data_IF_994055644412
#
_entry.id   IF_994055644412
#
_cell.length_a   1.000
_cell.length_b   1.000
_cell.length_c   1.000
_cell.angle_alpha   90.00
_cell.angle_beta   90.00
_cell.angle_gamma   90.00
#
_symmetry.space_group_name_H-M   'P 1'
#
loop_
_entity.id
_entity.type
_entity.pdbx_description
1 polymer ?
#
# COMPACT_ATOMS: atom_id res chain seq x y z
N UNK A 1 -50.38 22.56 7.61
CA UNK A 1 -49.92 22.36 6.48
C UNK A 1 -48.65 23.07 6.12
N UNK A 2 -47.97 23.98 6.04
CA UNK A 2 -47.00 24.75 5.25
C UNK A 2 -46.17 24.27 6.61
N UNK A 3 -46.22 24.55 8.13
CA UNK A 3 -44.88 23.65 8.94
C UNK A 3 -44.47 22.58 8.86
N UNK A 4 -45.41 21.37 7.86
CA UNK A 4 -45.23 20.29 7.83
C UNK A 4 -44.31 20.25 6.68
N UNK A 5 -44.13 21.49 5.71
CA UNK A 5 -43.21 21.20 4.01
C UNK A 5 -42.01 21.94 4.30
N UNK A 6 -41.80 22.67 5.74
CA UNK A 6 -40.84 23.80 6.20
C UNK A 6 -39.76 22.27 6.59
N UNK A 7 -40.53 21.47 7.40
CA UNK A 7 -39.60 20.93 8.15
C UNK A 7 -39.30 19.50 7.34
N UNK A 8 -39.74 19.15 6.24
CA UNK A 8 -39.00 17.92 5.36
C UNK A 8 -38.11 19.20 4.54
N UNK A 9 -38.37 19.92 4.23
CA UNK A 9 -37.16 21.23 3.68
C UNK A 9 -35.73 20.84 4.33
N UNK A 10 -35.87 21.82 5.89
CA UNK A 10 -34.84 21.57 6.50
C UNK A 10 -34.58 19.99 6.54
N UNK A 11 -34.83 19.03 6.95
CA UNK A 11 -34.38 17.46 6.95
C UNK A 11 -33.96 17.18 5.39
N UNK A 12 -34.48 17.78 4.02
CA UNK A 12 -33.65 16.99 3.45
C UNK A 12 -32.25 18.01 2.36
N UNK A 13 -32.50 19.13 3.54
CA UNK A 13 -30.84 19.95 3.46
C UNK A 13 -30.28 19.29 4.17
N UNK A 14 -30.22 18.91 5.71
CA UNK A 14 -29.22 18.47 6.67
C UNK A 14 -29.22 16.82 5.91
N UNK A 15 -29.72 16.50 5.45
CA UNK A 15 -29.37 14.96 4.93
C UNK A 15 -28.70 15.05 3.44
N UNK A 16 -28.64 15.83 2.89
CA UNK A 16 -28.01 16.56 1.11
C UNK A 16 -26.39 16.59 2.11
N UNK A 17 -26.60 17.93 2.94
CA UNK A 17 -25.58 18.29 3.75
C UNK A 17 -24.29 16.86 3.84
N UNK A 18 -25.29 15.69 4.69
CA UNK A 18 -24.22 15.25 5.54
C UNK A 18 -23.67 13.94 4.47
N UNK A 19 -24.42 13.79 3.35
CA UNK A 19 -24.13 12.76 2.49
C UNK A 19 -22.82 13.80 1.41
N UNK A 20 -22.97 15.27 1.32
CA UNK A 20 -21.94 15.74 0.60
C UNK A 20 -20.45 15.28 1.43
N UNK A 21 -21.09 15.82 2.90
CA UNK A 21 -19.75 16.04 4.08
C UNK A 21 -19.04 14.29 3.61
N UNK A 22 -19.72 13.36 3.89
CA UNK A 22 -19.43 11.91 3.69
C UNK A 22 -18.74 11.52 2.43
N UNK A 23 -19.15 11.85 1.16
CA UNK A 23 -18.60 11.83 0.08
C UNK A 23 -16.92 12.63 -0.07
N UNK A 24 -17.09 13.96 0.50
CA UNK A 24 -16.02 14.63 0.11
C UNK A 24 -14.45 14.04 1.52
N UNK A 25 -14.92 13.32 2.72
CA UNK A 25 -14.14 12.54 3.65
C UNK A 25 -13.94 11.30 2.86
N UNK A 26 -14.13 10.71 2.13
CA UNK A 26 -14.24 9.50 1.10
C UNK A 26 -12.90 9.98 0.15
N UNK A 27 -13.22 11.46 -0.73
CA UNK A 27 -12.15 12.13 -1.62
C UNK A 27 -11.10 12.89 -0.93
N UNK A 28 -11.09 12.90 0.72
CA UNK A 28 -10.22 13.79 1.30
C UNK A 28 -8.31 12.99 0.48
N UNK A 29 -7.49 13.98 -0.13
CA UNK A 29 -6.39 13.49 -0.28
C UNK A 29 -5.69 12.50 1.36
N UNK A 30 -5.19 11.49 0.69
CA UNK A 30 -4.82 11.24 2.45
C UNK A 30 -2.86 10.88 2.04
N UNK A 31 -2.67 11.56 2.96
CA UNK A 31 -0.45 11.38 2.59
C UNK A 31 -0.34 10.42 3.54
N UNK A 32 0.39 9.31 2.59
CA UNK A 32 0.41 8.35 3.55
C UNK A 32 2.28 8.65 2.80
N UNK A 33 2.86 8.78 4.48
CA UNK A 33 4.58 8.45 4.54
C UNK A 33 5.12 7.72 5.87
N UNK A 34 5.53 6.46 5.41
CA UNK A 34 5.69 5.32 6.80
C UNK A 34 6.37 5.02 5.87
N UNK A 35 7.27 3.64 7.04
CA UNK A 35 8.30 2.66 6.40
C UNK A 35 8.11 1.50 7.49
N UNK A 36 8.39 0.37 6.98
CA UNK A 36 8.70 -0.72 8.04
C UNK A 36 10.03 -1.75 7.42
N UNK A 37 10.15 -2.30 8.83
CA UNK A 37 11.08 -3.49 8.48
C UNK A 37 10.19 -4.67 8.11
N UNK A 38 10.78 -5.57 7.26
CA UNK A 38 9.70 -6.75 6.92
C UNK A 38 10.96 -7.69 6.98
N UNK A 39 10.79 -9.18 7.18
CA UNK A 39 11.38 -10.17 7.42
C UNK A 39 10.05 -11.43 6.32
N UNK A 40 10.35 -11.71 5.33
CA UNK A 40 9.33 -13.14 4.89
C UNK A 40 10.26 -14.21 3.92
N UNK A 41 9.53 -15.01 4.15
CA UNK A 41 10.06 -16.26 3.42
C UNK A 41 10.06 -15.88 1.86
N UNK A 42 10.78 -16.50 1.00
CA UNK A 42 10.67 -16.09 -0.21
C UNK A 42 9.50 -17.27 -1.39
N UNK A 43 8.61 -16.52 -1.59
CA UNK A 43 7.40 -17.19 -1.94
C UNK A 43 7.49 -18.13 -3.28
N UNK A 44 9.18 -18.46 -3.38
CA UNK A 44 9.35 -19.65 -4.45
C UNK A 44 10.92 -20.26 -3.71
N UNK A 45 11.21 -20.01 -2.77
CA UNK A 45 12.04 -20.92 -2.07
C UNK A 45 11.91 -20.53 -0.47
N UNK A 46 11.31 -21.66 0.30
CA UNK A 46 11.48 -21.85 1.39
C UNK A 46 12.56 -21.43 2.52
N UNK A 47 13.45 -22.13 1.64
CA UNK A 47 15.03 -21.87 2.38
C UNK A 47 15.61 -20.91 2.52
N UNK A 48 14.80 -19.98 1.70
CA UNK A 48 15.66 -18.44 1.21
C UNK A 48 14.75 -17.56 2.35
N UNK A 49 15.34 -16.40 3.05
CA UNK A 49 14.84 -15.22 3.56
C UNK A 49 14.90 -14.47 3.04
N UNK A 50 13.84 -12.92 2.69
CA UNK A 50 14.32 -12.11 2.36
C UNK A 50 13.91 -10.85 3.64
N UNK A 51 14.96 -10.04 4.25
CA UNK A 51 15.19 -8.71 5.34
C UNK A 51 15.66 -7.52 4.69
N UNK A 52 14.59 -6.68 5.23
CA UNK A 52 14.58 -5.48 4.47
C UNK A 52 13.86 -4.23 5.12
N UNK A 53 13.89 -3.40 4.35
CA UNK A 53 13.07 -2.20 4.60
C UNK A 53 11.92 -1.72 3.24
N UNK A 54 10.50 -1.70 3.73
CA UNK A 54 9.65 -1.14 2.64
C UNK A 54 9.35 0.04 3.02
N UNK A 55 9.27 1.06 2.28
CA UNK A 55 8.79 2.50 2.53
C UNK A 55 7.77 2.82 1.53
N UNK A 56 6.36 3.13 2.08
CA UNK A 56 5.59 3.64 1.39
C UNK A 56 5.41 5.02 1.41
N UNK A 57 4.95 5.73 -0.11
CA UNK A 57 4.62 7.18 -0.09
C UNK A 57 3.57 7.83 -0.85
N UNK A 58 2.19 7.58 -0.40
CA UNK A 58 1.27 7.95 -1.67
C UNK A 58 0.97 9.91 -1.00
N UNK A 59 0.98 10.61 -1.97
CA UNK A 59 0.66 12.17 -2.10
C UNK A 59 -0.71 12.46 -2.36
N UNK A 60 -1.14 13.74 -1.72
CA UNK A 60 -2.14 14.11 -1.88
C UNK A 60 -2.56 14.29 -3.38
N UNK A 61 -1.32 14.59 -3.90
CA UNK A 61 -2.38 14.72 -5.73
C UNK A 61 -2.09 13.51 -6.53
N UNK A 62 -2.24 12.32 -5.43
CA UNK A 62 -2.37 11.24 -5.90
C UNK A 62 -0.97 10.36 -6.24
N UNK A 63 0.00 10.86 -6.24
CA UNK A 63 1.00 10.11 -7.27
C UNK A 63 1.65 9.34 -5.37
N UNK A 64 1.98 8.09 -6.10
CA UNK A 64 2.54 6.84 -4.95
C UNK A 64 3.54 6.39 -5.32
N UNK A 65 4.87 6.03 -4.47
CA UNK A 65 5.53 5.19 -4.39
C UNK A 65 6.40 4.20 -3.47
N UNK A 66 6.21 3.29 -3.59
CA UNK A 66 6.78 1.65 -2.92
C UNK A 66 8.00 1.55 -2.80
N UNK A 67 8.93 1.50 -2.44
CA UNK A 67 10.28 1.42 -2.15
C UNK A 67 10.48 0.03 -1.60
N UNK A 68 11.59 -0.81 -2.30
CA UNK A 68 11.76 -1.83 -1.55
C UNK A 68 13.65 -2.27 -1.09
N UNK A 69 14.15 -2.13 0.03
CA UNK A 69 15.06 -2.38 -0.31
C UNK A 69 15.48 -3.97 0.85
N UNK A 70 16.36 -4.52 0.47
CA UNK A 70 16.75 -5.76 1.46
C UNK A 70 17.74 -6.76 0.89
N UNK A 71 17.86 -7.81 1.46
CA UNK A 71 19.24 -9.27 1.05
C UNK A 71 18.18 -10.23 1.28
N UNK A 72 18.02 -11.10 0.11
CA UNK A 72 17.58 -12.52 0.43
C UNK A 72 18.93 -13.46 0.20
N UNK A 73 18.94 -14.42 1.19
CA UNK A 73 19.84 -15.31 2.01
C UNK A 73 19.06 -16.80 1.99
N UNK A 74 20.13 -17.62 2.25
CA UNK A 74 19.39 -18.62 2.45
C UNK A 74 19.78 -19.08 3.84
N UNK A 75 18.67 -19.22 4.57
CA UNK A 75 18.78 -19.84 6.08
C UNK A 75 19.59 -21.19 6.74
N UNK A 76 19.67 -21.41 5.55
CA UNK A 76 20.96 -23.11 5.79
C UNK A 76 21.89 -22.39 6.02
N UNK A 77 22.56 -21.15 5.25
CA UNK A 77 23.90 -20.65 5.12
C UNK A 77 23.91 -19.02 5.00
N UNK A 78 23.20 -18.37 5.89
CA UNK A 78 23.16 -17.40 5.76
C UNK A 78 23.93 -15.76 5.65
N UNK A 79 25.59 -16.60 5.41
CA UNK A 79 26.78 -15.32 5.17
C UNK A 79 26.91 -15.96 3.75
N UNK A 80 26.08 -17.00 3.16
CA UNK A 80 26.16 -16.59 1.81
C UNK A 80 25.67 -17.07 0.88
N UNK A 81 25.59 -16.46 -0.09
CA UNK A 81 24.94 -16.37 -1.33
C UNK A 81 23.89 -15.14 -1.11
N UNK A 82 24.09 -13.69 -0.49
CA UNK A 82 23.36 -12.86 -0.44
C UNK A 82 23.02 -11.75 -1.62
N UNK A 83 21.78 -11.77 -1.57
CA UNK A 83 21.77 -11.32 -3.09
C UNK A 83 20.41 -9.59 -2.23
N UNK A 84 21.05 -8.77 -3.41
CA UNK A 84 20.55 -7.08 -2.79
C UNK A 84 19.33 -7.07 -4.15
N UNK A 85 18.53 -6.44 -3.28
CA UNK A 85 17.46 -5.86 -3.65
C UNK A 85 16.97 -4.80 -3.83
N UNK A 86 17.08 -3.54 -4.46
CA UNK A 86 16.96 -2.33 -4.35
C UNK A 86 15.72 -1.93 -5.42
N UNK A 87 14.52 -1.52 -5.39
CA UNK A 87 13.33 -1.50 -6.15
C UNK A 87 12.36 -0.41 -5.81
N UNK A 88 12.32 0.34 -7.07
CA UNK A 88 10.31 1.49 -6.45
C UNK A 88 9.86 1.00 -7.65
N UNK A 89 8.93 1.35 -7.37
CA UNK A 89 7.32 1.12 -8.04
C UNK A 89 6.72 2.85 -7.41
N UNK A 90 6.30 3.33 -9.05
CA UNK A 90 5.68 4.72 -8.93
C UNK A 90 4.10 4.35 -9.58
N UNK A 91 3.32 4.92 -8.87
CA UNK A 91 2.03 4.54 -9.59
C UNK A 91 1.37 5.53 -9.45
N UNK A 92 0.14 5.68 -10.02
CA UNK A 92 -0.89 7.05 -10.00
C UNK A 92 -2.17 6.56 -9.02
N UNK A 93 -2.41 6.78 -8.03
CA UNK A 93 -4.14 6.55 -7.13
C UNK A 93 -5.15 7.50 -8.36
N UNK A 94 -5.95 6.31 -8.75
CA UNK A 94 -6.55 6.93 -9.72
C UNK A 94 -8.81 6.93 -8.57
N UNK A 95 -8.65 6.05 -7.81
CA UNK A 95 -9.85 6.31 -6.81
C UNK A 95 -9.03 5.69 -5.62
N UNK A 96 -10.06 5.80 -4.28
CA UNK A 96 -10.08 5.27 -2.91
C UNK A 96 -11.55 4.66 -2.89
N UNK A 97 -11.76 3.73 -2.57
CA UNK A 97 -12.83 2.81 -1.54
C UNK A 97 -12.65 2.50 -0.80
N UNK A 98 -12.99 2.87 0.16
CA UNK A 98 -12.92 2.81 2.41
C UNK A 98 -10.75 2.45 2.12
N UNK A 99 -10.53 1.33 2.73
CA UNK A 99 -9.28 0.88 2.66
C UNK A 99 -8.50 0.27 1.71
N UNK A 100 -9.22 0.58 0.08
CA UNK A 100 -8.41 0.47 -0.65
C UNK A 100 -8.38 1.47 -1.75
N UNK A 101 -7.04 1.37 -2.27
CA UNK A 101 -6.22 2.56 -3.21
C UNK A 101 -6.54 1.66 -4.70
N UNK A 102 -7.45 2.47 -5.54
CA UNK A 102 -6.97 1.64 -6.82
C UNK A 102 -6.07 2.52 -7.25
N UNK A 103 -4.92 2.01 -8.42
CA UNK A 103 -3.96 2.25 -8.35
C UNK A 103 -3.39 2.36 -10.48
N UNK A 104 -2.81 2.92 -11.03
CA UNK A 104 -2.98 3.27 -12.34
C UNK A 104 -1.51 3.40 -12.73
N UNK A 105 -0.95 3.11 -14.30
CA UNK A 105 0.23 3.73 -14.63
C UNK A 105 1.51 2.93 -13.33
N UNK A 106 1.40 1.80 -13.10
CA UNK A 106 2.44 1.62 -12.21
C UNK A 106 3.38 1.07 -12.91
N UNK A 107 5.35 2.01 -12.85
CA UNK A 107 6.35 1.80 -13.44
C UNK A 107 7.26 1.12 -12.68
N UNK A 108 7.75 0.11 -12.90
CA UNK A 108 9.51 -0.32 -12.20
C UNK A 108 10.29 0.18 -12.50
N UNK A 109 11.35 0.67 -11.35
CA UNK A 109 12.52 1.62 -11.56
C UNK A 109 13.40 0.45 -11.03
N UNK A 110 14.50 -0.50 -11.25
CA UNK A 110 15.57 -0.76 -10.65
C UNK A 110 16.96 -0.01 -10.50
N UNK A 111 17.98 -0.22 -9.51
CA UNK A 111 18.72 0.56 -10.01
C UNK A 111 19.85 -0.95 -9.87
N UNK A 112 20.82 -0.24 -10.49
CA UNK A 112 22.41 -1.29 -10.55
C UNK A 112 23.00 -2.35 -9.90
N UNK A 113 22.36 -2.31 -8.79
CA UNK A 113 23.09 -2.41 -7.54
C UNK A 113 21.94 -3.99 -7.26
N UNK A 114 20.67 -4.01 -7.95
CA UNK A 114 20.14 -5.06 -7.56
C UNK A 114 20.52 -6.59 -8.32
N UNK A 115 21.10 -7.55 -7.34
CA UNK A 115 21.28 -8.79 -7.84
C UNK A 115 20.36 -10.09 -7.57
N UNK A 116 19.18 -9.46 -7.19
CA UNK A 116 17.56 -10.76 -7.45
C UNK A 116 17.64 -11.18 -8.27
N UNK A 117 17.22 -12.53 -8.12
CA UNK A 117 16.85 -13.01 -9.53
C UNK A 117 15.02 -12.23 -9.69
N UNK A 118 15.09 -11.75 -10.95
CA UNK A 118 13.30 -11.33 -11.24
C UNK A 118 12.59 -11.79 -10.87
N UNK A 119 12.40 -13.56 -10.72
CA UNK A 119 11.15 -13.99 -10.41
C UNK A 119 11.21 -14.11 -8.96
N UNK A 120 11.92 -14.13 -7.87
CA UNK A 120 12.36 -13.99 -6.86
C UNK A 120 11.43 -12.74 -5.47
N UNK A 121 12.45 -11.22 -6.85
CA UNK A 121 11.57 -10.34 -6.06
C UNK A 121 10.73 -10.08 -6.70
N UNK A 122 10.21 -9.92 -7.61
CA UNK A 122 8.07 -10.03 -8.36
C UNK A 122 7.77 -10.91 -7.35
N UNK A 123 8.29 -11.98 -7.10
CA UNK A 123 6.97 -12.80 -6.16
C UNK A 123 7.07 -12.46 -4.51
N UNK A 124 8.18 -11.84 -3.69
CA UNK A 124 8.19 -10.87 -2.72
C UNK A 124 7.14 -9.70 -2.96
N UNK A 125 7.36 -9.26 -4.01
CA UNK A 125 6.39 -7.64 -4.22
C UNK A 125 4.82 -8.16 -4.34
N UNK A 126 4.69 -9.40 -5.06
CA UNK A 126 3.08 -9.81 -5.06
C UNK A 126 2.71 -9.98 -3.50
N UNK A 127 3.46 -11.14 -2.55
CA UNK A 127 3.02 -11.33 -1.66
C UNK A 127 3.20 -9.77 -1.12
N UNK A 128 3.77 -8.90 -1.04
CA UNK A 128 3.12 -7.73 0.13
C UNK A 128 2.34 -7.06 -0.57
N UNK A 129 1.91 -6.86 -1.77
CA UNK A 129 1.50 -5.64 -2.41
C UNK A 129 0.21 -6.12 -3.49
N UNK A 130 -0.24 -7.36 -3.67
CA UNK A 130 -0.81 -7.56 -4.87
C UNK A 130 -0.98 -6.71 -6.40
N UNK A 131 -0.31 -6.33 -6.68
CA UNK A 131 0.03 -5.15 -7.72
C UNK A 131 -1.08 -5.49 -9.15
N UNK A 132 -1.12 -7.02 -9.09
CA UNK A 132 -1.99 -7.74 -10.29
C UNK A 132 -3.26 -7.72 -10.49
N UNK A 133 -4.05 -6.68 -9.00
CA UNK A 133 -5.33 -6.53 -8.87
C UNK A 133 -5.44 -4.96 -8.95
N UNK A 134 -4.03 -4.14 -9.45
CA UNK A 134 -4.20 -2.94 -9.69
C UNK A 134 -4.94 -2.33 -8.09
N UNK A 135 -4.28 -2.82 -7.12
CA UNK A 135 -5.24 -2.54 -6.22
C UNK A 135 -4.30 -2.65 -4.81
N UNK A 136 -4.04 -1.46 -4.01
CA UNK A 136 -3.31 -1.30 -2.77
C UNK A 136 -4.13 -1.56 -1.61
N UNK A 137 -4.69 -2.34 -1.10
CA UNK A 137 -5.29 -2.44 0.28
C UNK A 137 -4.24 -2.03 1.69
N UNK A 138 -4.72 -0.71 1.87
CA UNK A 138 -4.23 -0.06 3.54
C UNK A 138 -5.30 0.05 4.62
N UNK A 139 -5.07 -0.41 5.67
CA UNK A 139 -6.24 -0.07 6.61
C UNK A 139 -5.37 0.92 7.63
N UNK A 140 -5.91 1.82 7.99
CA UNK A 140 -5.80 3.17 8.46
C UNK A 140 -5.79 3.09 10.19
N UNK A 141 -4.37 2.89 11.16
CA UNK A 141 -4.75 2.35 12.67
C UNK A 141 -4.35 3.59 13.52
N UNK A 142 -4.62 4.38 13.70
CA UNK A 142 -4.09 5.63 14.99
C UNK A 142 -2.98 6.25 13.92
N UNK A 143 -1.85 5.96 14.31
CA UNK A 143 -0.34 6.22 13.72
C UNK A 143 0.44 5.55 13.33
N UNK A 144 -0.21 4.56 12.23
CA UNK A 144 0.21 3.20 11.34
C UNK A 144 -0.49 2.95 10.42
N UNK A 145 -0.30 2.47 9.37
CA UNK A 145 -1.16 1.91 7.86
C UNK A 145 -0.78 0.26 8.42
N UNK A 146 -1.31 -0.33 8.18
CA UNK A 146 -1.58 -1.82 7.40
C UNK A 146 -1.86 -2.30 6.25
N UNK A 147 -0.43 -2.66 5.33
CA UNK A 147 -0.28 -2.73 4.13
C UNK A 147 -1.00 -4.55 3.96
N UNK A 148 -1.76 -4.96 2.93
CA UNK A 148 -1.77 -6.06 2.57
C UNK A 148 -3.50 -6.60 2.93
N UNK A 149 -3.61 -7.32 2.51
CA UNK A 149 -5.15 -8.26 2.04
C UNK A 149 -5.40 -9.89 3.05
N UNK A 150 -6.42 -10.18 3.33
CA UNK A 150 -7.24 -10.76 4.54
C UNK A 150 -6.19 -12.81 4.23
N UNK A 151 -6.09 -12.86 2.99
CA UNK A 151 -5.36 -13.73 2.88
C UNK A 151 -4.00 -14.01 2.46
N UNK A 152 -2.93 -12.81 2.49
CA UNK A 152 -1.52 -12.76 2.63
C UNK A 152 -0.52 -12.24 3.46
N UNK A 153 0.63 -11.95 2.98
CA UNK A 153 1.33 -10.88 3.89
C UNK A 153 0.80 -9.74 4.11
N UNK A 154 0.95 -9.09 5.40
CA UNK A 154 0.74 -8.07 5.20
C UNK A 154 1.88 -7.28 6.87
N UNK A 155 1.96 -5.93 6.07
CA UNK A 155 3.07 -5.37 7.04
C UNK A 155 2.74 -4.07 7.55
N UNK A 156 3.22 -3.87 8.77
CA UNK A 156 2.66 -2.45 9.29
C UNK A 156 3.68 -1.19 9.16
N UNK A 157 3.49 -0.18 9.24
CA UNK A 157 3.88 0.26 8.06
C UNK A 157 3.84 2.26 9.70
N UNK A 158 4.99 2.05 9.94
CA UNK A 158 4.74 3.47 11.33
C UNK A 158 4.43 4.80 10.70
N UNK A 159 3.44 5.80 10.56
CA UNK A 159 3.69 7.07 9.99
C UNK A 159 5.21 8.04 10.13
N UNK A 160 5.73 8.50 9.83
CA UNK A 160 6.90 9.42 10.23
C UNK A 160 6.87 10.71 10.79
#
# INVERSE_FOLDING_TARGET
MYQMLDLLKIIFIVSLALIVIKAADAMRPTEINCSSAISVNSPVNDDYLFEGTVYVRILTNGDGMISLSGVSFSKVKPESNRKHMLINYSFQVSSRQNNTFEIDDVRLSRRQRDKMDDNEASSIVQDLFDFKANRVNVEKLSNSYIFGGIAGATFICVEK
#
